data_IF_762572889070
#
_entry.id   IF_762572889070
#
_cell.length_a   1.000
_cell.length_b   1.000
_cell.length_c   1.000
_cell.angle_alpha   90.00
_cell.angle_beta   90.00
_cell.angle_gamma   90.00
#
_symmetry.space_group_name_H-M   'P 1'
#
loop_
_entity.id
_entity.type
_entity.pdbx_description
1 polymer ?
#
# COMPACT_ATOMS: atom_id res chain seq x y z
N UNK A 1 17.39 1.02 18.12
CA UNK A 1 17.34 1.06 17.12
C UNK A 1 16.00 2.18 15.82
N UNK A 2 16.88 3.16 15.57
CA UNK A 2 16.27 4.37 14.98
C UNK A 2 15.23 3.68 13.84
N UNK A 3 14.00 3.25 14.27
CA UNK A 3 13.00 2.95 13.03
C UNK A 3 12.30 4.07 12.26
N UNK A 4 13.00 3.67 11.20
CA UNK A 4 13.19 5.06 10.02
C UNK A 4 11.67 4.94 9.21
N UNK A 5 11.23 6.12 8.96
CA UNK A 5 9.89 6.81 8.67
C UNK A 5 10.37 6.83 7.36
N UNK A 6 9.53 6.26 6.22
CA UNK A 6 8.90 6.79 4.48
C UNK A 6 8.13 7.15 5.09
N UNK A 7 7.12 7.42 3.84
CA UNK A 7 5.59 8.20 3.82
C UNK A 7 5.01 7.07 2.83
N UNK A 8 3.48 7.17 2.60
CA UNK A 8 2.28 6.82 1.72
C UNK A 8 1.21 7.51 1.85
N UNK A 9 0.88 7.64 0.63
CA UNK A 9 -0.34 8.67 0.44
C UNK A 9 -0.77 7.60 -0.46
N UNK A 10 -2.30 7.11 -0.30
CA UNK A 10 -3.17 6.49 -1.32
C UNK A 10 -4.21 7.76 -2.24
N UNK A 11 -3.58 8.24 -3.26
CA UNK A 11 -4.80 8.98 -3.82
C UNK A 11 -5.88 8.32 -4.30
N UNK A 12 -6.24 7.50 -4.89
CA UNK A 12 -7.49 6.93 -5.40
C UNK A 12 -7.63 5.66 -4.92
N UNK A 13 -8.80 5.20 -4.72
CA UNK A 13 -9.48 3.82 -3.67
C UNK A 13 -10.65 3.18 -4.97
N UNK A 14 -10.28 2.36 -5.69
CA UNK A 14 -11.39 2.13 -6.51
C UNK A 14 -11.78 1.00 -6.70
N UNK A 15 -13.26 0.53 -5.89
CA UNK A 15 -13.48 -0.93 -5.21
C UNK A 15 -14.59 -1.51 -5.74
N UNK A 16 -15.40 -0.19 -6.57
CA UNK A 16 -16.33 -1.14 -7.33
C UNK A 16 -16.07 -0.97 -8.67
N UNK A 17 -14.61 -0.21 -9.28
CA UNK A 17 -14.53 -0.77 -10.85
C UNK A 17 -14.47 -2.17 -11.16
N UNK A 18 -14.43 -2.54 -12.72
CA UNK A 18 -14.35 -3.64 -13.08
C UNK A 18 -12.76 -4.13 -13.19
N UNK A 19 -12.33 -3.58 -12.72
CA UNK A 19 -10.93 -3.78 -11.85
C UNK A 19 -10.24 -3.24 -10.68
N UNK A 20 -10.84 -3.33 -9.94
CA UNK A 20 -10.85 -3.07 -8.84
C UNK A 20 -9.09 -3.04 -8.26
N UNK A 21 -8.80 -1.08 -7.43
CA UNK A 21 -7.48 -1.19 -7.19
C UNK A 21 -7.33 -0.08 -6.29
N UNK A 22 -5.78 -0.03 -5.92
CA UNK A 22 -5.44 1.07 -5.01
C UNK A 22 -4.56 1.87 -5.92
N UNK A 23 -4.44 3.07 -6.15
CA UNK A 23 -3.24 4.01 -6.49
C UNK A 23 -2.57 4.93 -5.52
N UNK A 24 -1.25 5.03 -5.26
CA UNK A 24 -0.71 5.83 -4.45
C UNK A 24 0.53 6.40 -4.75
N UNK A 25 1.03 7.10 -3.93
CA UNK A 25 2.67 7.01 -3.66
C UNK A 25 3.53 6.68 -2.25
N UNK A 26 4.64 5.96 -2.46
CA UNK A 26 5.29 5.46 -1.64
C UNK A 26 6.61 6.67 -1.68
N UNK A 27 7.22 7.43 -0.41
CA UNK A 27 8.04 8.05 -0.18
C UNK A 27 9.00 7.58 0.55
N UNK A 28 10.39 7.17 0.01
CA UNK A 28 11.70 6.33 0.59
C UNK A 28 12.74 8.02 0.98
N UNK A 29 12.29 7.83 2.29
CA UNK A 29 13.81 9.17 2.16
C UNK A 29 14.73 8.92 2.43
N UNK A 30 15.34 7.41 2.42
CA UNK A 30 16.57 7.37 2.35
C UNK A 30 17.28 6.88 0.43
N UNK A 31 16.78 5.38 0.03
CA UNK A 31 17.70 5.17 -1.23
C UNK A 31 16.62 5.87 -2.41
N UNK A 32 16.11 6.48 -2.48
CA UNK A 32 15.33 7.36 -3.35
C UNK A 32 14.62 6.12 -4.52
N UNK A 33 14.70 4.40 -3.82
CA UNK A 33 14.21 3.53 -4.90
C UNK A 33 13.76 2.36 -4.06
N UNK A 34 12.73 1.73 -4.91
CA UNK A 34 12.23 0.80 -4.31
C UNK A 34 12.50 -0.33 -4.87
N UNK A 35 13.23 -1.48 -3.73
CA UNK A 35 13.41 -2.44 -4.21
C UNK A 35 12.54 -3.50 -4.36
N UNK A 36 11.68 -3.36 -5.30
CA UNK A 36 10.43 -4.60 -5.48
C UNK A 36 10.69 -6.25 -5.45
N UNK A 37 11.98 -5.92 -5.54
CA UNK A 37 12.33 -7.73 -5.34
C UNK A 37 12.59 -8.24 -3.75
N UNK A 38 12.14 -7.14 -2.70
CA UNK A 38 12.37 -7.55 -1.54
C UNK A 38 11.85 -7.88 -0.78
N UNK A 39 10.14 -7.23 -1.61
CA UNK A 39 8.77 -7.75 -0.36
C UNK A 39 7.53 -8.32 -1.35
N UNK A 40 7.66 -9.95 -1.86
CA UNK A 40 6.47 -10.70 -2.34
C UNK A 40 5.18 -10.41 -1.40
N UNK A 41 5.10 -9.19 -0.31
CA UNK A 41 3.93 -8.97 0.82
C UNK A 41 3.67 -7.37 0.66
N UNK A 42 4.47 -6.33 -0.23
CA UNK A 42 4.69 -5.29 0.06
C UNK A 42 3.22 -4.48 0.26
N UNK A 43 2.83 -5.40 -0.69
CA UNK A 43 1.04 -4.11 -0.66
C UNK A 43 0.29 -4.92 0.34
N UNK A 44 0.30 -6.50 0.90
CA UNK A 44 0.05 -7.19 2.43
C UNK A 44 0.04 -5.93 3.22
N UNK A 45 1.56 -5.57 3.48
CA UNK A 45 1.97 -5.18 4.62
C UNK A 45 1.49 -3.51 4.85
N UNK A 46 1.31 -3.22 3.45
CA UNK A 46 0.78 -1.01 2.90
C UNK A 46 -0.39 -1.15 3.41
N UNK A 47 -1.83 -2.28 3.53
CA UNK A 47 -2.65 -2.75 3.87
C UNK A 47 -2.56 -2.12 5.00
N UNK A 48 -1.97 -3.65 6.01
CA UNK A 48 -2.06 -3.52 7.01
C UNK A 48 -1.74 -2.23 7.52
N UNK A 49 -0.78 -1.45 7.55
CA UNK A 49 -0.37 -0.31 8.05
C UNK A 49 -1.18 0.84 7.57
N UNK A 50 -1.84 1.19 6.71
CA UNK A 50 -2.82 1.54 6.26
C UNK A 50 -4.19 1.96 7.30
N UNK A 51 -4.67 0.26 7.64
CA UNK A 51 -5.76 0.05 8.26
C UNK A 51 -5.29 0.80 9.69
N UNK A 52 -4.01 0.36 10.25
CA UNK A 52 -3.73 0.82 11.66
C UNK A 52 -3.77 2.28 12.05
N UNK A 53 -3.04 2.78 10.68
CA UNK A 53 -2.89 4.63 10.80
C UNK A 53 -4.09 5.58 10.26
N UNK A 54 -4.72 5.04 9.64
CA UNK A 54 -5.86 5.88 9.05
C UNK A 54 -7.26 5.45 9.54
N UNK A 55 -7.15 4.01 10.36
CA UNK A 55 -8.40 3.86 10.85
C UNK A 55 -8.28 3.18 12.40
N UNK A 56 -6.97 3.25 12.79
CA UNK A 56 -6.97 2.63 14.20
C UNK A 56 -7.69 0.97 14.43
N UNK A 57 -7.46 0.27 13.24
CA UNK A 57 -7.54 -0.72 13.20
C UNK A 57 -6.86 -1.82 12.99
N UNK A 58 -6.54 -2.87 13.21
CA UNK A 58 -5.53 -4.26 13.63
C UNK A 58 -6.05 -4.90 12.31
N UNK A 59 -5.48 -5.14 11.03
CA UNK A 59 -5.58 -6.63 10.36
C UNK A 59 -4.19 -7.23 10.12
N UNK A 60 -4.24 -8.84 10.04
CA UNK A 60 -3.28 -9.51 9.37
C UNK A 60 -2.95 -9.16 8.13
N UNK A 61 -1.94 -9.59 8.51
CA UNK A 61 -1.06 -9.48 7.20
C UNK A 61 -1.63 -10.58 5.97
N UNK A 62 -2.07 -12.10 6.40
CA UNK A 62 -2.53 -13.19 5.33
C UNK A 62 -3.76 -12.45 5.05
N UNK A 63 -4.66 -11.90 5.48
CA UNK A 63 -5.93 -11.35 5.27
C UNK A 63 -5.83 -10.44 4.44
N UNK A 64 -4.84 -9.43 4.09
CA UNK A 64 -4.53 -8.56 3.00
C UNK A 64 -3.92 -8.81 1.95
N UNK A 65 -3.07 -10.24 2.23
CA UNK A 65 -2.80 -10.96 0.88
C UNK A 65 -3.71 -11.30 0.10
N UNK A 66 -5.00 -12.16 1.07
CA UNK A 66 -5.75 -12.60 0.10
C UNK A 66 -6.55 -12.00 -0.64
N UNK A 67 -6.45 -10.49 -0.98
CA UNK A 67 -7.10 -9.52 -0.73
C UNK A 67 -6.64 -8.95 -2.57
N UNK A 68 -5.53 -8.96 -2.70
CA UNK A 68 -4.58 -8.37 -3.56
C UNK A 68 -4.21 -9.29 -4.48
N UNK A 69 -4.59 -9.29 -5.58
CA UNK A 69 -4.22 -9.80 -7.15
C UNK A 69 -2.65 -9.33 -7.22
N UNK A 70 -1.87 -8.18 -7.51
CA UNK A 70 -0.90 -8.18 -7.96
C UNK A 70 -0.57 -6.42 -7.47
N UNK A 71 0.57 -6.12 -7.42
CA UNK A 71 1.33 -5.13 -6.75
C UNK A 71 2.55 -4.31 -8.23
N UNK A 72 2.12 -3.70 -8.66
CA UNK A 72 3.20 -2.53 -9.63
C UNK A 72 3.58 -1.48 -9.25
N UNK A 73 4.63 -1.20 -9.38
CA UNK A 73 5.03 0.13 -9.22
C UNK A 73 5.35 0.83 -11.01
N UNK A 74 4.47 1.96 -11.14
CA UNK A 74 4.93 2.56 -12.58
C UNK A 74 6.48 3.45 -12.36
N UNK A 75 6.57 3.56 -10.99
CA UNK A 75 8.22 4.61 -10.79
C UNK A 75 8.86 3.86 -9.72
N UNK A 76 10.04 3.24 -9.64
CA UNK A 76 10.88 2.84 -8.83
C UNK A 76 11.96 3.51 -8.82
N UNK A 77 11.99 4.49 -9.60
CA UNK A 77 13.52 5.51 -9.53
C UNK A 77 12.91 6.53 -9.01
N UNK A 78 13.58 7.24 -7.92
CA UNK A 78 13.32 9.20 -7.98
C UNK A 78 12.55 9.19 -6.40
N UNK A 79 12.33 10.99 -6.10
CA UNK A 79 11.86 11.10 -5.06
C UNK A 79 10.61 10.26 -4.21
N UNK A 80 9.81 9.89 -5.37
CA UNK A 80 8.33 9.43 -5.39
C UNK A 80 8.17 8.33 -5.96
N UNK A 81 7.95 6.99 -5.75
CA UNK A 81 7.78 5.99 -6.51
C UNK A 81 6.22 5.89 -6.32
N UNK A 82 5.70 5.30 -7.85
CA UNK A 82 3.96 5.66 -7.81
C UNK A 82 3.93 3.85 -7.53
N UNK A 83 2.91 3.48 -7.17
CA UNK A 83 2.21 2.03 -7.28
C UNK A 83 0.82 2.10 -7.44
N UNK A 84 0.38 0.79 -8.03
CA UNK A 84 -0.63 0.39 -8.05
C UNK A 84 -1.21 -1.20 -7.45
N UNK A 85 -1.88 -1.17 -6.56
CA UNK A 85 -2.46 -2.22 -5.82
C UNK A 85 -3.81 -2.79 -6.53
N UNK A 86 -3.70 -4.22 -7.48
CA UNK A 86 -4.80 -4.67 -7.82
C UNK A 86 -5.26 -5.61 -6.98
N UNK A 87 -6.18 -5.53 -6.96
CA UNK A 87 -7.01 -6.28 -5.94
C UNK A 87 -7.74 -6.84 -6.46
N UNK A 88 -8.41 -8.52 -5.83
CA UNK A 88 -9.43 -9.08 -6.19
C UNK A 88 -11.05 -8.76 -6.18
N UNK A 89 -11.55 -9.53 -6.84
CA UNK A 89 -13.30 -8.73 -6.92
C UNK A 89 -13.82 -8.55 -5.78
N UNK A 90 -13.84 -9.87 -4.65
CA UNK A 90 -14.28 -9.80 -3.31
C UNK A 90 -13.56 -8.62 -2.49
N UNK A 91 -12.31 -8.10 -2.73
CA UNK A 91 -12.27 -7.11 -1.92
C UNK A 91 -12.62 -5.71 -1.47
N UNK A 92 -13.95 -5.57 -2.14
CA UNK A 92 -14.59 -4.36 -2.08
C UNK A 92 -15.34 -4.39 -0.46
N UNK A 93 -15.99 -6.04 -0.04
CA UNK A 93 -16.70 -5.95 1.12
C UNK A 93 -15.79 -5.32 2.55
N UNK A 94 -14.41 -6.44 2.11
CA UNK A 94 -13.07 -6.22 3.15
C UNK A 94 -12.86 -4.25 3.21
N UNK A 95 -12.43 -3.69 2.01
CA UNK A 95 -11.95 -3.09 1.71
C UNK A 95 -12.76 -1.04 1.53
N UNK A 96 -13.99 -1.47 2.15
CA UNK A 96 -15.02 -0.27 1.87
C UNK A 96 -14.55 0.85 2.75
N UNK A 97 -13.98 0.18 4.42
CA UNK A 97 -13.87 1.21 5.06
C UNK A 97 -12.67 1.89 4.82
N UNK A 98 -11.76 1.81 3.83
CA UNK A 98 -10.44 2.87 3.67
C UNK A 98 -11.10 3.67 2.93
N UNK A 99 -10.22 5.18 3.04
CA UNK A 99 -10.63 6.24 2.31
C UNK A 99 -9.40 6.74 1.49
N UNK A 100 -8.59 7.82 0.58
CA UNK A 100 -7.62 8.30 0.13
C UNK A 100 -7.00 8.78 1.60
N UNK A 101 -6.06 8.42 1.71
CA UNK A 101 -5.38 9.25 2.77
C UNK A 101 -3.42 9.27 2.88
N UNK A 102 -3.16 10.19 3.46
CA UNK A 102 -1.54 10.11 3.61
C UNK A 102 -1.19 9.56 5.16
N UNK A 103 0.23 8.93 5.55
CA UNK A 103 0.51 8.17 6.39
C UNK A 103 2.24 8.44 6.89
N UNK A 104 2.64 8.03 8.07
CA UNK A 104 4.15 7.56 8.06
C UNK A 104 4.16 6.03 8.36
N UNK A 105 4.73 5.52 7.65
CA UNK A 105 5.17 3.99 7.41
C UNK A 105 6.28 4.10 7.93
N UNK A 106 6.84 2.51 8.57
CA UNK A 106 8.21 2.24 8.92
C UNK A 106 8.32 1.34 7.39
N UNK A 107 7.72 1.22 6.68
CA UNK A 107 7.91 -0.03 5.37
C UNK A 107 9.05 1.07 4.80
N UNK A 108 10.21 0.01 4.53
CA UNK A 108 11.28 0.43 4.14
C UNK A 108 11.09 -0.03 2.89
N UNK A 109 11.27 0.82 1.87
CA UNK A 109 11.38 0.91 0.18
C UNK A 109 12.36 -0.17 -0.44
#
# INVERSE_FOLDING_TARGET
MSTMLGEIQFDEIALDAEEPHIKGFFISRYDKQIWTSHHAKWGATCLVDAYSSLLGKEKSEQEMLDLIDNVHFETTEGDRSKFVIHLVPSATASLRDLTPGYWESYLLG
#
